data_IF_631935771417
#
_entry.id   IF_631935771417
#
_cell.length_a   1.000
_cell.length_b   1.000
_cell.length_c   1.000
_cell.angle_alpha   90.00
_cell.angle_beta   90.00
_cell.angle_gamma   90.00
#
_symmetry.space_group_name_H-M   'P 1'
#
loop_
_entity.id
_entity.type
_entity.pdbx_description
1 polymer ?
#
# COMPACT_ATOMS: atom_id res chain seq x y z
N UNK A 1 14.48 18.39 -9.11
CA UNK A 1 15.30 17.73 -9.14
C UNK A 1 15.02 16.02 -8.69
N UNK A 2 14.54 14.76 -10.00
CA UNK A 2 14.02 14.20 -9.60
C UNK A 2 14.93 13.21 -8.82
N UNK A 3 14.80 12.65 -7.77
CA UNK A 3 15.76 11.74 -6.98
C UNK A 3 15.21 10.34 -7.06
N UNK A 4 16.13 9.90 -8.09
CA UNK A 4 16.05 8.41 -8.59
C UNK A 4 16.02 7.65 -7.53
N UNK A 5 15.23 6.67 -6.71
CA UNK A 5 15.60 5.73 -5.55
C UNK A 5 15.65 4.23 -6.19
N UNK A 6 16.99 3.86 -6.45
CA UNK A 6 17.29 2.76 -7.25
C UNK A 6 17.19 1.54 -5.67
N UNK A 7 15.99 0.92 -6.00
CA UNK A 7 16.17 -0.42 -5.01
C UNK A 7 17.47 -1.11 -4.97
N UNK A 8 18.00 -0.73 -3.91
CA UNK A 8 19.16 -1.98 -3.90
C UNK A 8 18.96 -3.70 -3.70
N UNK A 9 18.17 -4.32 -4.77
CA UNK A 9 18.09 -5.95 -4.49
C UNK A 9 19.29 -6.50 -3.98
N UNK A 10 19.23 -6.82 -3.09
CA UNK A 10 20.07 -7.87 -2.83
C UNK A 10 20.36 -9.20 -3.11
N UNK A 11 21.17 -8.97 -4.42
CA UNK A 11 21.52 -10.02 -5.21
C UNK A 11 22.55 -11.02 -4.33
N UNK A 12 21.86 -12.24 -3.71
CA UNK A 12 22.69 -13.17 -3.02
C UNK A 12 23.31 -14.29 -4.28
N UNK A 13 24.39 -13.92 -4.26
CA UNK A 13 25.22 -14.70 -5.32
C UNK A 13 25.74 -15.89 -4.66
N UNK A 14 24.53 -17.31 -4.75
CA UNK A 14 25.42 -18.38 -4.51
C UNK A 14 26.74 -18.77 -5.80
N UNK A 15 27.78 -19.11 -4.86
CA UNK A 15 29.13 -19.02 -6.04
C UNK A 15 29.03 -20.09 -5.93
N UNK A 16 28.91 -21.63 -6.68
CA UNK A 16 28.80 -22.90 -7.03
C UNK A 16 29.94 -23.17 -6.83
N UNK A 17 30.87 -23.83 -6.07
CA UNK A 17 31.81 -24.63 -6.15
C UNK A 17 31.90 -26.07 -5.83
N UNK A 18 32.01 -26.37 -7.72
CA UNK A 18 31.98 -28.00 -7.78
C UNK A 18 33.39 -28.49 -6.85
N UNK A 19 33.31 -29.89 -6.14
CA UNK A 19 34.13 -30.28 -6.17
C UNK A 19 33.56 -31.72 -5.57
N UNK A 20 33.84 -32.88 -5.83
CA UNK A 20 34.13 -34.22 -4.94
C UNK A 20 33.01 -34.91 -5.24
N UNK A 21 32.58 -35.72 -6.29
CA UNK A 21 32.13 -37.07 -6.22
C UNK A 21 32.82 -38.54 -5.11
N UNK A 22 31.28 -39.02 -4.28
CA UNK A 22 31.58 -40.28 -4.01
C UNK A 22 30.35 -40.66 -3.75
N UNK A 23 30.09 -41.84 -4.29
CA UNK A 23 29.08 -43.09 -4.81
C UNK A 23 29.32 -43.48 -3.56
N UNK A 24 27.89 -43.89 -2.71
CA UNK A 24 27.64 -45.21 -2.07
C UNK A 24 26.17 -45.03 -1.99
N UNK A 25 25.94 -46.34 -2.19
CA UNK A 25 24.04 -46.79 -2.51
C UNK A 25 23.44 -47.42 -0.69
N UNK A 26 22.34 -46.69 -0.52
CA UNK A 26 21.36 -48.01 -0.17
C UNK A 26 20.11 -47.47 0.08
N UNK A 27 19.30 -47.53 -0.70
CA UNK A 27 18.10 -48.74 0.33
C UNK A 27 16.95 -47.76 0.46
N UNK A 28 15.59 -47.73 0.26
CA UNK A 28 14.20 -47.73 0.54
C UNK A 28 13.91 -48.59 1.89
N UNK A 29 12.79 -48.33 2.43
CA UNK A 29 11.26 -48.73 1.87
C UNK A 29 10.46 -47.62 2.75
N UNK A 30 9.09 -47.33 1.53
CA UNK A 30 7.73 -47.67 1.51
C UNK A 30 7.01 -47.25 2.55
N UNK A 31 6.16 -46.91 1.87
CA UNK A 31 4.45 -46.95 2.35
C UNK A 31 3.93 -46.36 3.93
N UNK A 32 2.69 -45.42 3.11
CA UNK A 32 1.62 -44.98 4.45
C UNK A 32 0.96 -43.88 3.47
N UNK A 33 0.38 -44.22 2.09
CA UNK A 33 -1.29 -43.42 2.42
C UNK A 33 -2.54 -43.96 2.68
N UNK A 34 -2.96 -43.06 3.81
CA UNK A 34 -4.08 -42.93 4.05
C UNK A 34 -5.47 -42.34 2.97
N UNK A 35 -6.71 -43.27 2.40
CA UNK A 35 -7.86 -42.80 1.87
C UNK A 35 -9.13 -42.80 2.56
N UNK A 36 -9.13 -41.18 2.61
CA UNK A 36 -10.80 -40.60 2.92
C UNK A 36 -11.83 -41.63 2.13
N UNK A 37 -12.92 -42.18 2.68
CA UNK A 37 -13.41 -42.46 1.62
C UNK A 37 -15.04 -41.98 1.43
N UNK A 38 -15.51 -42.31 0.17
CA UNK A 38 -17.07 -42.12 -0.52
C UNK A 38 -18.35 -42.28 0.80
N UNK A 39 -18.71 -41.01 0.98
CA UNK A 39 -20.19 -41.29 1.25
C UNK A 39 -21.36 -41.05 0.26
N UNK A 40 -21.89 -42.00 0.44
CA UNK A 40 -23.47 -42.05 -0.51
C UNK A 40 -24.76 -41.92 -0.45
N UNK A 41 -25.42 -41.76 -1.68
CA UNK A 41 -26.71 -41.16 -1.63
C UNK A 41 -27.91 -41.39 -0.75
N UNK A 42 -28.91 -40.75 -0.48
CA UNK A 42 -30.02 -41.12 -0.33
C UNK A 42 -31.39 -40.23 -0.55
N UNK A 43 -32.61 -40.95 -0.96
CA UNK A 43 -33.70 -39.92 -1.68
C UNK A 43 -34.45 -40.39 -0.80
N UNK A 44 -35.97 -39.45 -1.09
CA UNK A 44 -36.93 -38.82 -0.62
C UNK A 44 -37.81 -39.36 0.59
N UNK A 45 -38.39 -38.57 1.63
CA UNK A 45 -39.52 -38.61 2.28
C UNK A 45 -40.01 -36.97 1.69
N UNK A 46 -41.41 -37.51 1.31
CA UNK A 46 -42.49 -36.44 1.18
C UNK A 46 -43.84 -36.23 2.33
N UNK A 47 -43.96 -34.86 2.47
CA UNK A 47 -44.62 -34.26 3.53
C UNK A 47 -44.97 -33.15 3.73
N UNK A 48 -46.18 -32.31 3.33
CA UNK A 48 -46.30 -31.20 3.44
C UNK A 48 -46.28 -30.91 4.21
N UNK A 49 -45.97 -29.10 4.64
CA UNK A 49 -45.88 -28.54 6.21
C UNK A 49 -45.11 -27.39 6.09
N UNK A 50 -45.90 -25.89 6.24
CA UNK A 50 -45.63 -24.76 6.10
C UNK A 50 -44.18 -24.33 6.22
N UNK A 51 -44.22 -22.74 5.40
CA UNK A 51 -43.26 -21.72 5.17
C UNK A 51 -42.25 -21.92 6.10
N UNK A 52 -41.25 -21.33 5.98
CA UNK A 52 -39.55 -21.07 6.81
C UNK A 52 -38.35 -21.11 5.58
N UNK A 53 -37.94 -19.40 5.77
CA UNK A 53 -37.02 -19.24 5.32
C UNK A 53 -35.75 -19.59 4.32
N UNK A 54 -35.72 -18.76 3.17
CA UNK A 54 -34.53 -18.48 2.88
C UNK A 54 -33.60 -19.44 2.09
N UNK A 55 -33.26 -19.30 1.24
CA UNK A 55 -32.56 -20.22 0.50
C UNK A 55 -31.10 -20.32 0.57
N UNK A 56 -30.63 -21.49 0.80
CA UNK A 56 -29.16 -21.50 1.15
C UNK A 56 -28.19 -21.25 -0.03
N UNK A 57 -27.64 -20.20 -0.37
CA UNK A 57 -26.32 -19.63 -1.02
C UNK A 57 -25.28 -20.80 -0.93
N UNK A 58 -24.84 -21.19 -2.00
CA UNK A 58 -23.76 -22.15 -2.39
C UNK A 58 -22.00 -21.85 -1.23
N UNK A 59 -21.42 -23.01 -0.61
CA UNK A 59 -20.37 -22.92 -0.23
C UNK A 59 -19.24 -21.88 -1.17
N UNK A 60 -19.00 -20.76 -0.15
CA UNK A 60 -18.05 -20.12 -0.59
C UNK A 60 -16.55 -20.53 -0.49
N UNK A 61 -15.33 -20.16 -1.40
CA UNK A 61 -14.43 -20.85 -0.81
C UNK A 61 -13.30 -20.52 0.29
N UNK A 62 -12.50 -20.87 0.84
CA UNK A 62 -11.50 -20.90 2.37
C UNK A 62 -11.41 -19.57 1.71
N UNK A 63 -11.90 -18.90 3.16
CA UNK A 63 -11.75 -17.63 3.92
C UNK A 63 -10.25 -17.16 4.80
N UNK A 64 -9.54 -16.38 3.88
CA UNK A 64 -8.26 -15.70 4.16
C UNK A 64 -8.74 -15.53 5.25
N UNK A 65 -7.24 -15.60 6.32
CA UNK A 65 -7.80 -15.09 8.04
C UNK A 65 -7.49 -13.46 7.55
N UNK A 66 -9.11 -13.31 8.28
CA UNK A 66 -9.31 -11.73 8.77
C UNK A 66 -8.30 -11.12 9.43
N UNK A 67 -7.21 -10.53 9.32
CA UNK A 67 -5.99 -9.65 10.09
C UNK A 67 -7.35 -8.78 10.93
N UNK A 68 -6.76 -8.95 12.41
CA UNK A 68 -7.23 -8.51 13.55
C UNK A 68 -6.48 -6.86 13.38
N UNK A 69 -7.84 -6.21 12.61
CA UNK A 69 -7.07 -4.35 12.53
C UNK A 69 -6.80 -4.04 13.76
N UNK A 70 -5.63 -3.20 14.21
CA UNK A 70 -5.64 -2.72 15.07
C UNK A 70 -6.54 -2.31 16.15
N UNK A 71 -7.02 -2.58 17.17
CA UNK A 71 -7.79 -2.39 17.94
C UNK A 71 -7.51 -0.69 18.62
N UNK A 72 -6.67 0.55 17.87
CA UNK A 72 -6.31 1.28 18.72
C UNK A 72 -6.43 2.50 17.57
N UNK A 73 -7.96 3.08 17.52
CA UNK A 73 -8.47 4.27 17.27
C UNK A 73 -10.13 4.24 17.40
N UNK A 74 -10.65 5.28 16.43
CA UNK A 74 -11.91 5.14 15.89
C UNK A 74 -12.35 5.10 14.28
N UNK A 75 -13.13 4.37 14.20
CA UNK A 75 -13.47 4.99 12.62
C UNK A 75 -13.50 6.01 12.19
N UNK A 76 -13.05 6.31 11.19
CA UNK A 76 -13.06 7.50 10.95
C UNK A 76 -14.32 8.40 9.95
N UNK A 77 -14.38 9.28 9.46
CA UNK A 77 -15.93 9.86 8.93
C UNK A 77 -15.34 9.09 7.26
N UNK A 78 -14.67 8.70 6.81
CA UNK A 78 -14.41 7.88 5.48
C UNK A 78 -14.08 9.13 4.84
N UNK A 79 -13.60 8.71 3.45
CA UNK A 79 -12.96 9.18 2.30
C UNK A 79 -13.26 9.00 1.35
N UNK A 80 -13.73 10.10 0.69
CA UNK A 80 -13.91 9.97 -1.04
C UNK A 80 -13.34 10.78 -1.62
N UNK A 81 -13.26 10.15 -3.09
CA UNK A 81 -12.61 10.44 -4.22
C UNK A 81 -13.17 9.99 -5.25
N UNK A 82 -13.22 11.27 -6.47
CA UNK A 82 -14.02 10.65 -7.94
C UNK A 82 -15.40 9.82 -7.92
N UNK A 83 -16.13 10.08 -6.78
CA UNK A 83 -17.36 9.32 -6.71
C UNK A 83 -17.04 8.12 -5.95
N UNK A 84 -16.09 7.39 -5.51
CA UNK A 84 -15.27 6.04 -4.76
C UNK A 84 -15.01 6.32 -3.33
N UNK A 85 -15.58 5.51 -2.62
CA UNK A 85 -15.42 5.43 -1.37
C UNK A 85 -13.40 4.62 -1.23
N UNK A 86 -13.03 5.58 -0.12
CA UNK A 86 -11.68 5.29 -0.13
C UNK A 86 -11.42 4.38 0.76
N UNK A 87 -11.45 2.93 0.77
CA UNK A 87 -11.61 2.09 2.20
C UNK A 87 -12.96 2.27 2.44
N UNK A 88 -13.17 1.24 3.84
CA UNK A 88 -14.31 1.43 4.82
C UNK A 88 -13.54 2.52 5.90
N UNK A 89 -14.30 2.97 6.12
CA UNK A 89 -14.10 4.27 7.71
C UNK A 89 -13.39 3.54 9.11
N UNK A 90 -13.32 1.70 9.14
CA UNK A 90 -12.75 1.46 9.74
C UNK A 90 -11.42 1.45 9.40
N UNK A 91 -10.87 1.12 7.68
CA UNK A 91 -9.88 0.78 7.50
C UNK A 91 -8.47 1.67 8.24
N UNK A 92 -7.76 1.14 8.15
CA UNK A 92 -6.19 1.87 8.93
C UNK A 92 -5.85 3.22 8.68
N UNK A 93 -6.02 3.71 7.05
CA UNK A 93 -6.10 5.24 6.45
C UNK A 93 -6.98 5.48 7.09
N UNK A 94 -8.34 5.49 7.36
CA UNK A 94 -9.27 6.17 7.71
C UNK A 94 -9.65 6.50 9.29
N UNK A 95 -9.03 5.53 10.07
CA UNK A 95 -9.06 5.89 11.60
C UNK A 95 -8.49 6.85 11.79
N UNK A 96 -9.15 7.25 13.02
CA UNK A 96 -8.78 8.23 13.92
C UNK A 96 -8.24 7.90 15.36
N UNK A 97 -6.70 8.31 14.92
CA UNK A 97 -6.06 8.13 16.22
C UNK A 97 -5.56 9.08 17.38
N UNK A 98 -6.14 10.15 17.05
CA UNK A 98 -6.03 11.14 18.45
C UNK A 98 -5.98 10.36 19.75
N UNK A 99 -6.63 9.77 20.16
CA UNK A 99 -6.91 9.10 21.43
C UNK A 99 -6.31 7.88 21.73
N UNK A 100 -5.17 7.70 20.15
CA UNK A 100 -5.17 6.25 20.69
C UNK A 100 -3.60 6.57 21.33
N UNK A 101 -3.34 5.42 22.24
CA UNK A 101 -1.94 4.98 23.07
C UNK A 101 -1.20 5.28 22.50
N UNK A 102 0.27 6.17 23.27
CA UNK A 102 1.82 6.15 22.72
C UNK A 102 2.28 4.57 22.83
N UNK A 103 2.83 4.08 21.73
CA UNK A 103 3.68 2.96 22.17
C UNK A 103 5.06 3.26 22.45
N UNK A 104 5.22 2.97 24.18
CA UNK A 104 6.80 3.51 24.63
C UNK A 104 7.67 2.70 24.72
N UNK A 105 7.16 1.41 23.74
CA UNK A 105 8.30 0.93 23.62
C UNK A 105 9.19 0.99 22.59
N UNK A 106 8.53 0.71 21.27
CA UNK A 106 8.87 1.92 20.20
C UNK A 106 9.24 3.45 20.06
N UNK A 107 8.66 3.74 20.76
CA UNK A 107 9.09 5.16 21.21
C UNK A 107 10.43 5.27 22.20
N UNK A 108 10.86 4.45 22.63
CA UNK A 108 12.65 4.02 23.50
C UNK A 108 13.41 3.29 22.38
N UNK A 109 12.86 2.15 21.53
CA UNK A 109 13.73 1.93 20.97
C UNK A 109 13.52 1.68 19.78
N UNK A 110 13.04 2.49 18.99
CA UNK A 110 12.89 3.04 17.17
C UNK A 110 12.59 4.43 17.18
N UNK A 111 12.00 5.40 17.68
CA UNK A 111 11.88 7.01 17.30
C UNK A 111 13.15 7.70 17.40
N UNK A 112 14.77 7.33 18.36
CA UNK A 112 15.70 8.04 18.18
C UNK A 112 16.48 7.41 16.99
N UNK A 113 16.00 6.83 16.20
CA UNK A 113 16.87 6.09 14.77
C UNK A 113 15.87 6.99 13.68
N UNK A 114 15.00 7.79 13.94
CA UNK A 114 13.76 7.98 12.37
C UNK A 114 14.41 9.57 12.35
N UNK A 115 15.70 10.04 12.40
CA UNK A 115 16.29 10.95 11.82
C UNK A 115 15.24 12.09 12.48
N UNK A 116 15.66 12.45 13.75
CA UNK A 116 14.55 13.60 14.96
C UNK A 116 14.66 14.87 14.28
N UNK A 117 16.15 15.47 14.15
CA UNK A 117 16.30 16.87 13.32
C UNK A 117 15.46 17.09 12.06
N UNK A 118 14.89 16.51 11.24
CA UNK A 118 14.95 16.41 9.99
C UNK A 118 13.40 16.88 9.87
N UNK A 119 13.03 18.13 9.11
CA UNK A 119 11.86 18.52 8.78
C UNK A 119 11.20 17.69 7.45
N UNK A 120 9.65 17.54 7.79
CA UNK A 120 8.85 17.07 6.30
C UNK A 120 9.32 17.72 5.14
N UNK A 121 9.03 16.93 4.17
CA UNK A 121 9.00 17.47 2.84
C UNK A 121 8.08 17.00 2.08
N UNK A 122 6.95 18.32 1.52
CA UNK A 122 6.21 17.87 0.80
C UNK A 122 6.47 17.44 -0.39
N UNK A 123 6.39 15.76 -0.79
CA UNK A 123 6.65 15.21 -1.94
C UNK A 123 5.88 15.20 -3.48
N UNK A 124 4.89 16.86 -3.54
CA UNK A 124 3.93 16.66 -4.61
C UNK A 124 4.56 18.43 -5.32
N UNK A 125 3.61 18.44 -6.36
CA UNK A 125 3.38 19.65 -7.15
C UNK A 125 2.07 19.66 -8.42
N UNK A 126 2.69 20.31 -9.35
CA UNK A 126 2.44 20.43 -10.67
C UNK A 126 2.34 19.44 -12.36
N UNK A 127 1.29 18.86 -12.64
CA UNK A 127 1.28 18.14 -13.71
C UNK A 127 2.86 18.35 -14.73
N UNK A 128 2.68 19.72 -14.78
CA UNK A 128 3.34 20.60 -15.56
C UNK A 128 4.98 20.18 -15.37
N UNK A 129 4.95 20.21 -14.54
CA UNK A 129 6.32 19.74 -13.79
C UNK A 129 6.77 18.64 -13.38
N UNK A 130 6.02 17.38 -13.85
CA UNK A 130 5.65 16.39 -13.62
C UNK A 130 6.32 15.34 -11.98
N UNK A 131 6.20 16.53 -11.06
CA UNK A 131 6.10 16.24 -9.81
C UNK A 131 4.76 15.93 -8.98
N UNK A 132 5.41 14.97 -7.78
CA UNK A 132 3.95 13.85 -6.99
C UNK A 132 3.54 12.93 -8.04
N UNK A 133 2.33 12.50 -7.14
CA UNK A 133 2.06 11.04 -7.93
C UNK A 133 0.86 11.43 -8.93
N UNK A 134 0.94 11.01 -10.07
CA UNK A 134 -0.48 11.78 -11.08
C UNK A 134 -1.78 10.39 -10.67
N UNK A 135 -2.83 10.75 -10.06
CA UNK A 135 -3.69 9.85 -10.65
C UNK A 135 -4.54 9.88 -11.62
N UNK A 136 -4.91 9.11 -12.37
CA UNK A 136 -5.48 8.68 -13.48
C UNK A 136 -6.81 7.93 -13.53
N UNK A 137 -8.10 8.75 -13.27
CA UNK A 137 -9.46 8.36 -12.73
C UNK A 137 -10.17 8.36 -14.15
N UNK A 138 -11.53 6.89 -14.17
CA UNK A 138 -12.07 6.69 -15.20
C UNK A 138 -12.72 5.14 -14.62
N UNK A 139 -13.29 5.00 -16.01
CA UNK A 139 -13.94 3.61 -16.67
C UNK A 139 -12.87 2.28 -16.88
N UNK A 140 -13.03 1.32 -15.96
CA UNK A 140 -12.22 0.37 -16.66
C UNK A 140 -12.13 0.15 -17.84
N UNK A 141 -10.91 -0.01 -18.54
CA UNK A 141 -10.56 -0.23 -19.87
C UNK A 141 -11.00 -2.05 -20.35
N UNK A 142 -10.55 -2.34 -21.24
CA UNK A 142 -10.05 -3.98 -22.08
C UNK A 142 -9.09 -4.19 -21.15
N UNK A 143 -8.85 -5.35 -20.36
CA UNK A 143 -7.59 -5.28 -19.67
C UNK A 143 -6.16 -6.02 -20.91
N UNK A 144 -5.72 -5.17 -20.32
CA UNK A 144 -4.22 -5.65 -20.89
C UNK A 144 -3.18 -5.69 -20.42
N UNK A 145 -2.22 -6.86 -20.94
CA UNK A 145 -1.51 -7.54 -20.45
C UNK A 145 -0.36 -6.73 -19.93
N UNK A 146 0.38 -7.29 -18.95
CA UNK A 146 1.43 -6.61 -17.93
C UNK A 146 2.64 -7.44 -18.29
N UNK A 147 4.03 -6.93 -18.67
CA UNK A 147 5.35 -7.25 -18.50
C UNK A 147 6.13 -7.14 -17.34
N UNK A 148 6.41 -8.09 -16.61
CA UNK A 148 7.07 -7.98 -15.51
C UNK A 148 8.87 -7.63 -16.06
N UNK A 149 9.55 -6.76 -15.54
CA UNK A 149 10.76 -6.47 -15.84
C UNK A 149 11.71 -6.61 -14.48
N UNK A 150 10.83 -7.85 -13.55
CA UNK A 150 11.63 -8.55 -12.53
C UNK A 150 11.41 -10.20 -12.11
N UNK A 151 11.98 -10.73 -11.99
CA UNK A 151 11.52 -12.20 -11.55
C UNK A 151 10.73 -12.70 -10.23
N UNK A 152 10.38 -11.27 -9.49
CA UNK A 152 9.75 -11.65 -8.78
C UNK A 152 8.31 -10.51 -8.61
N UNK A 153 8.32 -9.87 -9.27
CA UNK A 153 6.92 -9.62 -10.16
C UNK A 153 5.96 -10.49 -10.46
N UNK A 154 6.00 -11.53 -11.06
CA UNK A 154 4.51 -12.52 -11.08
C UNK A 154 4.63 -13.02 -9.91
N UNK A 155 5.35 -13.14 -9.28
CA UNK A 155 4.93 -14.06 -7.44
C UNK A 155 4.38 -13.33 -6.41
N UNK A 156 4.77 -11.57 -6.25
CA UNK A 156 4.42 -10.80 -5.66
C UNK A 156 3.42 -9.43 -6.17
N UNK A 157 2.59 -9.92 -7.35
CA UNK A 157 1.47 -9.02 -8.21
C UNK A 157 0.20 -9.43 -7.94
N UNK A 158 -1.01 -8.72 -8.13
CA UNK A 158 -2.06 -9.69 -7.85
C UNK A 158 -2.62 -10.10 -9.78
N UNK A 159 -3.26 -11.55 -9.49
CA UNK A 159 -3.47 -12.24 -10.49
C UNK A 159 -4.66 -11.40 -11.11
N UNK A 160 -5.02 -10.89 -12.35
CA UNK A 160 -6.10 -10.78 -12.84
C UNK A 160 -6.29 -11.73 -14.35
N UNK A 161 -7.32 -12.07 -14.29
CA UNK A 161 -7.50 -13.22 -15.47
C UNK A 161 -7.04 -12.44 -17.09
N UNK A 162 -6.19 -12.67 -17.97
CA UNK A 162 -6.70 -12.59 -19.39
C UNK A 162 -8.03 -12.79 -20.34
N UNK A 163 -8.96 -11.89 -20.73
CA UNK A 163 -10.34 -12.33 -21.52
C UNK A 163 -9.51 -13.12 -22.99
N UNK A 164 -8.38 -13.18 -23.18
CA UNK A 164 -8.05 -14.20 -24.28
C UNK A 164 -7.79 -15.13 -24.16
N UNK A 165 -7.73 -15.38 -22.56
CA UNK A 165 -7.21 -16.97 -22.07
C UNK A 165 -5.87 -16.92 -22.33
N UNK A 166 -5.11 -17.80 -21.61
CA UNK A 166 -3.77 -17.58 -21.46
C UNK A 166 -2.82 -16.97 -20.50
N UNK A 167 -3.06 -15.84 -19.93
CA UNK A 167 -2.37 -15.31 -18.97
C UNK A 167 -2.98 -15.01 -17.61
N UNK A 168 -1.74 -14.89 -17.03
CA UNK A 168 -2.79 -14.12 -15.71
C UNK A 168 -2.80 -12.63 -15.03
N UNK A 169 -2.39 -11.95 -15.64
CA UNK A 169 -2.10 -10.09 -15.53
C UNK A 169 -2.32 -9.49 -16.57
N UNK A 170 -3.40 -9.27 -16.52
CA UNK A 170 -4.44 -8.08 -17.34
C UNK A 170 -5.21 -7.33 -16.79
N UNK A 171 -4.53 -6.10 -16.57
CA UNK A 171 -5.25 -4.84 -15.98
C UNK A 171 -5.84 -4.16 -16.55
N UNK A 172 -7.57 -3.74 -16.58
CA UNK A 172 -8.62 -2.59 -17.11
C UNK A 172 -7.73 -1.48 -17.10
N UNK A 173 -6.32 -0.52 -17.21
CA UNK A 173 -6.11 0.37 -16.77
C UNK A 173 -5.54 1.12 -18.73
N UNK A 174 -6.67 2.35 -18.77
CA UNK A 174 -6.08 2.98 -20.38
C UNK A 174 -4.75 3.19 -20.44
N UNK A 175 -4.64 2.91 -21.52
CA UNK A 175 -2.99 2.99 -22.35
C UNK A 175 -2.47 4.36 -22.21
N UNK A 176 -3.21 5.50 -22.07
CA UNK A 176 -2.77 6.97 -21.73
C UNK A 176 -3.24 7.21 -20.38
N UNK A 177 -3.35 6.19 -19.04
CA UNK A 177 -2.85 6.38 -17.77
C UNK A 177 -1.36 7.24 -17.56
N UNK A 178 -1.64 8.13 -16.89
CA UNK A 178 -0.25 8.68 -16.17
C UNK A 178 1.06 8.31 -15.55
N UNK A 179 2.39 8.25 -15.56
CA UNK A 179 3.01 7.74 -15.16
C UNK A 179 4.14 8.96 -14.63
N UNK A 180 4.46 9.08 -13.28
CA UNK A 180 5.00 9.54 -12.51
C UNK A 180 6.29 10.18 -13.40
N UNK A 181 6.72 11.52 -12.94
CA UNK A 181 7.79 11.95 -13.96
C UNK A 181 7.69 11.99 -15.62
N UNK A 182 6.93 11.27 -15.88
CA UNK A 182 6.39 11.34 -17.36
C UNK A 182 6.82 10.35 -18.61
N UNK A 183 6.87 10.88 -19.98
CA UNK A 183 7.78 9.73 -20.72
C UNK A 183 9.45 10.51 -20.46
N UNK A 184 9.82 12.10 -20.02
CA UNK A 184 11.41 12.25 -19.65
C UNK A 184 12.25 10.72 -18.71
N UNK A 185 11.40 10.48 -17.30
CA UNK A 185 11.96 10.15 -16.61
C UNK A 185 12.54 8.97 -16.61
N UNK A 186 13.42 8.38 -16.34
CA UNK A 186 14.66 7.86 -16.57
C UNK A 186 13.98 5.94 -16.46
N UNK A 187 14.18 4.73 -16.93
CA UNK A 187 13.83 3.79 -16.74
C UNK A 187 13.54 3.16 -15.09
N UNK A 188 14.92 3.71 -14.02
CA UNK A 188 15.91 3.28 -12.96
C UNK A 188 15.28 4.14 -12.08
N UNK A 189 13.99 5.00 -12.35
CA UNK A 189 12.98 5.82 -11.53
C UNK A 189 11.86 5.03 -11.18
N UNK A 190 11.65 5.63 -10.24
CA UNK A 190 10.13 4.84 -9.31
C UNK A 190 8.74 4.47 -10.33
N UNK A 191 8.44 5.86 -11.42
CA UNK A 191 7.19 5.56 -12.12
C UNK A 191 6.39 5.10 -11.67
N UNK A 192 5.57 5.55 -10.13
CA UNK A 192 4.42 5.38 -10.56
C UNK A 192 3.55 5.18 -11.14
N UNK A 193 2.17 4.70 -11.50
CA UNK A 193 1.20 4.61 -12.61
C UNK A 193 0.00 4.56 -11.39
N UNK A 194 -1.06 5.17 -11.06
CA UNK A 194 -2.12 4.95 -10.48
C UNK A 194 -3.39 5.38 -10.65
N UNK A 195 -4.00 3.79 -11.27
CA UNK A 195 -5.44 3.93 -12.08
C UNK A 195 -6.30 3.53 -10.78
N UNK A 196 -7.88 4.88 -10.47
CA UNK A 196 -8.66 4.72 -10.06
C UNK A 196 -9.66 4.06 -11.62
N UNK A 197 -10.55 2.94 -10.94
CA UNK A 197 -11.45 2.37 -11.96
C UNK A 197 -12.64 2.92 -10.55
N UNK A 198 -13.66 3.63 -11.66
CA UNK A 198 -15.04 4.22 -10.71
C UNK A 198 -16.04 3.63 -11.58
N UNK A 199 -15.78 2.80 -12.21
CA UNK A 199 -17.17 2.42 -13.08
C UNK A 199 -18.48 1.83 -11.73
N UNK A 200 -19.18 2.30 -11.92
CA UNK A 200 -20.31 2.07 -11.28
C UNK A 200 -20.62 2.39 -9.80
N UNK A 201 -19.09 3.17 -8.85
CA UNK A 201 -19.21 3.63 -7.79
C UNK A 201 -20.84 4.39 -7.34
N UNK A 202 -20.41 3.73 -6.11
CA UNK A 202 -19.70 3.94 -5.01
C UNK A 202 -18.64 2.77 -4.60
N UNK A 203 -19.77 1.48 -4.34
CA UNK A 203 -19.41 0.30 -3.96
C UNK A 203 -18.63 -0.79 -4.46
N UNK A 204 -18.04 0.13 -5.86
CA UNK A 204 -17.45 -1.16 -7.09
C UNK A 204 -16.46 -0.79 -7.33
N UNK A 205 -15.47 0.31 -6.67
CA UNK A 205 -14.22 0.76 -6.91
C UNK A 205 -13.45 0.25 -6.96
N UNK A 206 -12.35 0.06 -7.94
CA UNK A 206 -11.11 -0.88 -7.94
C UNK A 206 -9.95 -0.04 -8.19
N UNK A 207 -8.81 -0.06 -7.32
CA UNK A 207 -7.75 0.60 -7.59
C UNK A 207 -6.66 -0.27 -8.40
N UNK A 208 -5.73 -0.09 -9.11
CA UNK A 208 -5.15 -0.34 -9.44
C UNK A 208 -3.33 0.31 -9.47
N UNK A 209 -2.46 -0.19 -9.22
CA UNK A 209 -1.28 0.69 -9.07
C UNK A 209 0.19 -0.14 -9.10
N UNK A 210 1.21 0.15 -10.28
CA UNK A 210 2.02 -0.29 -11.03
C UNK A 210 3.52 0.32 -10.26
N UNK A 211 4.36 0.03 -10.16
CA UNK A 211 5.57 0.31 -9.52
C UNK A 211 6.75 -0.22 -10.83
N UNK A 212 7.59 0.81 -11.09
CA UNK A 212 8.61 0.94 -11.98
C UNK A 212 7.80 0.93 -13.89
N UNK A 213 7.01 1.56 -13.61
CA UNK A 213 6.18 1.33 -15.36
C UNK A 213 6.86 2.14 -16.13
N UNK A 214 7.24 1.16 -17.25
CA UNK A 214 7.91 1.82 -18.39
C UNK A 214 6.78 2.58 -19.61
N UNK A 215 7.33 3.75 -20.15
CA UNK A 215 6.79 3.96 -21.28
C UNK A 215 6.41 3.01 -22.09
N UNK A 216 4.78 3.57 -22.45
CA UNK A 216 3.98 2.72 -23.27
C UNK A 216 4.59 2.12 -24.49
N UNK A 217 4.64 1.26 -25.14
CA UNK A 217 5.50 0.63 -26.36
C UNK A 217 4.80 -0.28 -26.80
N UNK A 218 3.19 -0.91 -26.44
CA UNK A 218 2.24 -1.81 -27.34
C UNK A 218 0.77 -2.15 -26.71
N UNK A 219 0.23 -3.10 -26.67
CA UNK A 219 -1.25 -3.42 -26.09
C UNK A 219 -0.94 -3.47 -25.10
N UNK A 220 -0.18 -3.36 -24.18
CA UNK A 220 -0.16 -3.73 -22.48
C UNK A 220 1.23 -2.73 -22.16
N UNK A 221 0.97 -2.62 -20.77
CA UNK A 221 1.97 -2.39 -19.71
C UNK A 221 3.51 -3.11 -19.48
N UNK A 222 4.42 -2.57 -18.98
CA UNK A 222 5.71 -3.00 -18.50
C UNK A 222 6.46 -2.55 -17.11
N UNK A 223 6.54 -3.28 -16.24
CA UNK A 223 5.98 -3.26 -14.66
C UNK A 223 7.21 -3.74 -14.10
N UNK A 224 7.63 -3.33 -12.98
CA UNK A 224 7.83 -3.86 -11.70
C UNK A 224 7.04 -5.12 -11.11
N UNK A 225 5.99 -4.63 -10.99
CA UNK A 225 4.64 -4.86 -9.62
C UNK A 225 3.69 -4.16 -10.02
N UNK A 226 2.57 -4.90 -9.77
CA UNK A 226 1.13 -4.50 -9.76
C UNK A 226 0.03 -5.05 -8.34
N UNK A 227 -0.19 -4.17 -8.06
CA UNK A 227 -1.29 -4.01 -6.61
C UNK A 227 -2.67 -3.69 -7.64
N UNK A 228 -3.88 -4.32 -6.77
CA UNK A 228 -5.27 -4.13 -7.20
C UNK A 228 -5.99 -3.78 -5.64
N UNK A 229 -6.56 -2.85 -5.58
CA UNK A 229 -7.59 -2.82 -4.05
C UNK A 229 -8.71 -2.79 -4.74
N UNK A 230 -9.80 -3.42 -3.73
CA UNK A 230 -10.88 -2.74 -3.34
C UNK A 230 -11.40 -2.51 -2.54
N UNK A 231 -11.81 -1.18 -3.24
CA UNK A 231 -11.80 0.02 -2.25
C UNK A 231 -12.94 -0.12 -1.45
N UNK A 232 -13.69 -0.95 -1.24
CA UNK A 232 -15.12 -1.25 -0.16
C UNK A 232 -14.34 -2.05 0.59
N UNK A 233 -13.07 -2.96 0.56
CA UNK A 233 -12.70 -3.29 1.48
C UNK A 233 -11.59 -3.13 2.92
N UNK A 234 -11.43 -4.06 3.89
CA UNK A 234 -10.44 -4.16 4.87
C UNK A 234 -9.23 -4.99 4.39
N UNK A 235 -9.45 -6.24 3.47
CA UNK A 235 -8.56 -7.36 2.98
C UNK A 235 -7.19 -7.22 2.76
N UNK A 236 -6.13 -7.39 3.86
CA UNK A 236 -4.81 -7.28 3.39
C UNK A 236 -4.87 -7.46 1.84
N UNK A 237 -3.15 -7.61 1.46
CA UNK A 237 -2.25 -8.16 0.72
C UNK A 237 -1.91 -9.86 1.13
N UNK A 238 -1.70 -10.37 0.44
CA UNK A 238 -0.70 -11.80 0.79
C UNK A 238 0.41 -10.91 1.75
N UNK A 239 0.76 -11.65 3.13
CA UNK A 239 2.08 -11.82 3.61
C UNK A 239 2.93 -12.05 3.03
N UNK A 240 4.30 -11.08 3.27
CA UNK A 240 5.16 -11.03 2.31
C UNK A 240 5.15 -9.65 0.77
N UNK A 241 3.92 -10.15 0.38
CA UNK A 241 3.67 -9.26 -1.02
C UNK A 241 4.14 -8.08 -0.84
N UNK A 242 4.86 -7.17 -1.98
CA UNK A 242 5.15 -5.93 -2.06
C UNK A 242 4.08 -5.45 -2.66
N UNK A 243 3.85 -4.36 -3.23
CA UNK A 243 2.60 -3.48 -3.71
C UNK A 243 3.43 -2.38 -5.22
N UNK A 244 2.53 -1.61 -5.44
CA UNK A 244 3.33 -0.47 -5.61
C UNK A 244 4.34 0.52 -5.00
N UNK A 245 4.04 0.29 -3.59
CA UNK A 245 4.85 0.59 -2.78
C UNK A 245 5.45 -0.27 -2.27
N UNK A 246 6.62 -0.29 -1.28
CA UNK A 246 7.28 -0.98 -0.36
C UNK A 246 6.59 -1.94 1.04
N UNK A 247 5.39 -0.73 1.40
CA UNK A 247 5.45 -1.64 2.73
C UNK A 247 3.77 -2.65 2.21
N UNK A 248 3.57 -3.14 1.01
CA UNK A 248 2.45 -3.63 0.33
C UNK A 248 1.24 -2.97 0.81
N UNK A 249 0.81 -1.74 0.54
CA UNK A 249 -0.11 -0.78 0.79
C UNK A 249 -0.50 -0.42 -0.50
N UNK A 250 -1.70 0.45 -0.73
CA UNK A 250 -2.07 1.36 -1.76
C UNK A 250 -1.40 3.05 -1.17
N UNK A 251 -0.38 3.24 -2.52
CA UNK A 251 0.22 4.42 -2.38
C UNK A 251 -1.08 5.67 -2.65
N UNK A 252 -1.81 5.46 -3.11
CA UNK A 252 -3.50 6.49 -3.47
C UNK A 252 -4.27 6.76 -1.92
N UNK A 253 -4.26 5.74 -1.17
CA UNK A 253 -4.73 5.95 -0.17
C UNK A 253 -4.43 6.63 0.89
N UNK A 254 -3.31 6.71 0.86
CA UNK A 254 -1.94 8.04 1.62
C UNK A 254 -1.68 9.22 1.00
N UNK A 255 -1.98 9.55 -0.17
CA UNK A 255 -1.59 10.78 -0.95
C UNK A 255 -2.34 11.84 -0.36
N UNK A 256 -1.54 13.33 -0.10
CA UNK A 256 -2.15 14.28 0.05
C UNK A 256 -2.88 14.81 -1.57
N UNK A 257 -4.51 15.21 -1.48
CA UNK A 257 -4.98 15.74 -2.33
C UNK A 257 -5.66 17.02 -2.41
N UNK A 258 -5.59 18.10 -3.88
CA UNK A 258 -5.95 19.55 -3.75
C UNK A 258 -7.69 19.43 -3.43
N UNK A 259 -8.12 18.45 -3.45
CA UNK A 259 -9.45 18.31 -3.69
C UNK A 259 -9.94 18.67 -2.37
N UNK A 260 -8.94 17.85 -1.18
CA UNK A 260 -9.38 18.01 0.34
C UNK A 260 -8.88 19.33 1.03
N UNK A 261 -7.78 20.08 0.41
CA UNK A 261 -7.38 21.31 0.76
C UNK A 261 -8.47 21.75 0.32
N UNK A 262 -9.59 21.77 -0.85
CA UNK A 262 -10.67 22.81 -1.37
C UNK A 262 -12.04 21.89 -0.27
N UNK A 263 -12.14 21.37 0.27
CA UNK A 263 -12.99 20.43 0.78
C UNK A 263 -12.66 21.55 2.16
N UNK A 264 -11.61 21.69 3.25
CA UNK A 264 -10.84 21.82 4.36
C UNK A 264 -10.66 20.89 5.13
N UNK A 265 -10.21 19.43 4.41
CA UNK A 265 -10.31 18.49 5.57
C UNK A 265 -9.49 17.16 4.64
N UNK A 266 -8.66 16.91 5.63
CA UNK A 266 -8.01 15.24 4.85
C UNK A 266 -8.68 14.29 5.86
N UNK A 267 -8.87 13.75 5.69
CA UNK A 267 -10.04 12.32 6.43
C UNK A 267 -9.30 10.60 6.47
N UNK A 268 -7.82 11.03 6.10
CA UNK A 268 -7.21 9.88 6.14
C UNK A 268 -6.02 10.25 6.69
N UNK A 269 -5.20 9.11 6.96
CA UNK A 269 -3.29 8.82 7.26
C UNK A 269 -2.73 9.33 6.10
N UNK A 270 -1.81 10.25 6.09
CA UNK A 270 -1.25 10.28 5.50
C UNK A 270 0.57 9.36 4.95
N UNK A 271 0.78 8.75 4.04
CA UNK A 271 2.20 8.13 3.42
C UNK A 271 3.01 9.27 3.83
N UNK A 272 4.41 8.13 4.47
CA UNK A 272 5.86 8.82 4.48
C UNK A 272 6.57 7.89 4.14
N UNK A 273 7.89 8.62 3.77
CA UNK A 273 8.93 7.54 4.11
C UNK A 273 10.12 8.06 5.07
N UNK A 274 10.80 6.76 4.98
CA UNK A 274 12.39 7.16 5.72
C UNK A 274 13.14 5.98 5.18
N UNK A 275 14.56 6.54 5.66
CA UNK A 275 16.08 5.97 4.36
C UNK A 275 16.25 5.06 4.82
N UNK A 276 15.88 3.86 5.73
CA UNK A 276 16.48 3.26 6.47
C UNK A 276 15.19 2.31 7.20
N UNK A 277 14.54 1.15 6.68
CA UNK A 277 13.77 1.13 7.70
C UNK A 277 14.11 -0.80 8.37
N UNK A 278 13.60 -2.02 9.07
CA UNK A 278 13.32 -2.97 9.29
C UNK A 278 13.02 -4.02 8.29
N UNK A 279 13.62 -4.91 8.33
CA UNK A 279 12.79 -6.24 8.01
C UNK A 279 11.60 -7.01 8.52
N UNK A 280 10.37 -6.03 8.62
CA UNK A 280 9.86 -6.41 9.60
C UNK A 280 8.33 -5.26 9.47
N UNK A 281 7.14 -5.61 9.41
CA UNK A 281 5.95 -4.66 9.36
C UNK A 281 4.78 -4.58 10.73
N UNK A 282 3.79 -3.71 10.56
CA UNK A 282 2.78 -3.31 11.30
C UNK A 282 1.82 -3.50 10.63
N UNK A 283 1.06 -4.17 10.68
CA UNK A 283 -0.23 -3.87 9.65
C UNK A 283 -1.03 -3.16 9.48
N UNK A 284 -1.40 -2.15 8.48
CA UNK A 284 -2.08 -2.81 7.54
C UNK A 284 -0.70 -3.17 6.35
N UNK A 285 0.40 -3.03 6.73
CA UNK A 285 1.61 -2.98 5.78
C UNK A 285 1.61 -4.73 6.00
N UNK A 286 1.86 -5.61 4.78
CA UNK A 286 2.45 -7.00 4.82
C UNK A 286 3.66 -7.28 4.35
N UNK A 287 4.49 -6.34 4.03
CA UNK A 287 5.61 -6.27 3.14
C UNK A 287 7.00 -5.44 3.62
N UNK A 288 8.09 -5.32 3.84
CA UNK A 288 9.38 -4.81 4.23
C UNK A 288 10.06 -4.93 3.40
N UNK A 289 11.02 -3.99 3.17
CA UNK A 289 12.26 -3.58 2.32
C UNK A 289 13.18 -3.67 2.99
N UNK A 290 13.70 -4.09 4.62
CA UNK A 290 14.79 -3.46 4.92
C UNK A 290 15.50 -4.39 5.46
N UNK A 291 16.36 -3.83 7.01
CA UNK A 291 17.50 -4.65 7.00
C UNK A 291 17.08 -5.40 8.93
N UNK A 292 18.15 -6.23 8.72
CA UNK A 292 17.59 -7.11 10.25
C UNK A 292 17.95 -6.32 11.39
N UNK A 293 18.21 -4.47 11.73
CA UNK A 293 18.18 -4.26 12.15
C UNK A 293 16.86 -3.65 13.25
N UNK A 294 16.68 -4.34 14.08
CA UNK A 294 15.57 -4.11 14.89
C UNK A 294 14.98 -2.42 15.82
N UNK A 295 16.66 -1.74 15.86
CA UNK A 295 16.32 -0.35 15.30
C UNK A 295 15.28 0.74 14.96
N UNK A 296 15.88 0.44 13.69
CA UNK A 296 15.49 0.80 13.24
C UNK A 296 13.48 0.58 12.73
N UNK A 297 12.83 1.53 12.00
CA UNK A 297 11.16 1.31 11.81
C UNK A 297 10.92 0.35 11.23
N UNK A 298 9.84 -0.22 11.29
CA UNK A 298 9.01 -1.23 10.36
C UNK A 298 8.15 -0.70 9.42
N UNK A 299 7.54 -1.22 8.63
CA UNK A 299 7.18 -0.92 7.48
C UNK A 299 5.44 -0.69 8.57
N UNK A 300 4.48 0.05 8.05
CA UNK A 300 3.34 0.50 8.46
C UNK A 300 3.26 0.92 9.80
N UNK A 301 4.58 1.69 10.87
CA UNK A 301 4.72 2.60 11.74
C UNK A 301 3.71 3.32 11.41
N UNK A 302 2.82 3.49 12.47
CA UNK A 302 1.73 4.95 12.62
C UNK A 302 2.62 5.44 13.52
N UNK A 303 3.01 7.06 13.10
CA UNK A 303 3.32 8.34 14.05
C UNK A 303 2.20 9.46 13.71
N UNK A 304 1.84 9.98 14.97
CA UNK A 304 1.29 11.39 15.11
C UNK A 304 1.62 12.35 15.33
N UNK A 305 1.75 13.70 15.05
CA UNK A 305 1.95 14.78 15.23
C UNK A 305 1.08 15.16 16.47
N UNK A 306 2.34 15.51 17.93
CA UNK A 306 1.50 15.47 18.98
C UNK A 306 0.43 16.88 19.18
N UNK A 307 -0.10 16.79 20.20
CA UNK A 307 -1.21 17.53 20.29
C UNK A 307 -0.91 19.02 20.53
N UNK A 308 0.62 18.84 21.59
CA UNK A 308 1.37 20.21 21.52
C UNK A 308 1.60 20.93 20.90
N UNK A 309 2.22 20.00 19.53
CA UNK A 309 2.62 21.29 18.76
C UNK A 309 1.47 22.57 18.30
N UNK A 310 2.36 23.33 18.34
CA UNK A 310 2.01 24.87 18.31
C UNK A 310 1.59 24.91 16.54
N UNK A 311 0.51 25.08 16.20
CA UNK A 311 -0.17 25.16 14.99
C UNK A 311 -1.20 26.16 14.60
N UNK A 312 -1.44 27.38 15.44
CA UNK A 312 -1.97 28.53 15.87
C UNK A 312 -1.65 29.45 14.34
N UNK A 313 -0.51 29.59 13.80
CA UNK A 313 0.22 30.48 13.04
C UNK A 313 -0.06 30.15 11.65
N UNK A 314 -0.44 28.22 11.22
CA UNK A 314 -0.11 27.94 10.32
C UNK A 314 -1.92 28.51 9.79
N UNK A 315 -1.89 27.96 8.14
CA UNK A 315 -3.11 28.61 7.55
C UNK A 315 -3.21 27.93 6.42
N UNK A 316 -4.29 27.63 5.61
CA UNK A 316 -4.48 27.53 4.19
C UNK A 316 -4.48 25.76 4.18
N UNK A 317 -3.54 25.57 3.05
CA UNK A 317 -3.28 24.24 2.93
C UNK A 317 -2.51 23.33 4.06
N UNK A 318 -1.73 23.97 4.72
CA UNK A 318 -0.71 23.51 6.07
C UNK A 318 -1.05 23.20 7.08
N UNK A 319 -2.17 24.28 7.20
CA UNK A 319 -3.24 23.59 8.85
C UNK A 319 -4.11 22.93 8.47
N UNK A 320 -4.56 22.27 7.34
CA UNK A 320 -5.60 21.20 6.55
C UNK A 320 -4.61 20.03 7.16
N UNK A 321 -3.18 19.75 6.39
CA UNK A 321 -2.24 18.74 6.59
C UNK A 321 -2.26 18.54 8.03
N UNK A 322 -1.59 19.14 8.28
CA UNK A 322 -1.08 19.59 10.10
C UNK A 322 -2.37 18.55 10.96
N UNK A 323 -3.83 19.67 10.76
CA UNK A 323 -4.88 18.58 11.40
C UNK A 323 -5.03 17.09 11.02
N UNK A 324 -4.75 16.82 9.74
CA UNK A 324 -4.97 15.68 9.75
C UNK A 324 -3.39 14.90 9.97
N UNK A 325 -2.24 15.27 10.37
CA UNK A 325 -1.55 14.72 10.98
C UNK A 325 -1.67 14.49 12.76
N UNK A 326 -2.29 15.74 12.92
CA UNK A 326 -2.67 14.82 14.75
C UNK A 326 -4.05 14.33 14.39
N UNK A 327 -4.80 14.15 14.02
CA UNK A 327 -6.19 13.61 13.85
C UNK A 327 -5.92 11.68 13.29
N UNK A 328 -4.89 11.45 12.39
CA UNK A 328 -4.94 10.05 11.60
C UNK A 328 -3.35 10.29 11.94
N UNK A 329 -2.20 10.92 11.68
CA UNK A 329 -0.98 10.73 11.78
C UNK A 329 -0.52 10.34 9.74
N UNK A 330 1.07 9.64 10.56
CA UNK A 330 1.43 9.21 9.36
C UNK A 330 1.51 7.72 9.31
N UNK A 331 1.50 7.39 8.46
CA UNK A 331 2.03 5.37 8.12
C UNK A 331 3.34 5.45 7.02
N UNK A 332 4.19 4.81 7.72
CA UNK A 332 5.65 4.32 7.72
C UNK A 332 4.87 3.81 5.83
N UNK A 333 5.43 3.55 4.83
CA UNK A 333 5.21 3.57 3.82
C UNK A 333 6.41 2.54 2.63
N UNK A 334 7.06 3.67 2.59
CA UNK A 334 8.41 3.21 1.82
C UNK A 334 9.95 3.57 2.54
N UNK A 335 10.78 2.99 1.44
CA UNK A 335 12.29 3.50 1.73
C UNK A 335 12.56 4.73 0.52
N UNK A 336 12.54 5.66 1.64
CA UNK A 336 12.95 6.78 0.48
C UNK A 336 13.62 7.92 1.05
N UNK A 337 13.66 9.37 0.81
CA UNK A 337 14.68 10.54 2.10
C UNK A 337 13.65 10.40 3.28
N UNK A 338 14.09 10.96 4.26
CA UNK A 338 13.59 10.61 5.51
C UNK A 338 12.53 11.50 5.54
N UNK A 339 11.38 11.59 6.29
CA UNK A 339 9.88 12.35 6.82
C UNK A 339 10.02 13.11 5.21
N UNK A 340 9.95 12.57 3.95
CA UNK A 340 8.92 13.28 3.10
C UNK A 340 7.79 12.09 2.81
N UNK A 341 6.42 13.58 2.93
CA UNK A 341 5.32 12.81 3.01
C UNK A 341 5.05 13.52 1.19
N UNK A 342 3.74 12.32 0.80
CA UNK A 342 3.39 12.37 -0.73
C UNK A 342 2.31 12.82 -0.87
N UNK A 343 2.03 13.37 -1.85
CA UNK A 343 0.30 13.82 -2.49
C UNK A 343 0.58 13.63 -4.29
N UNK A 344 -1.03 14.15 -4.56
CA UNK A 344 -0.62 13.93 -6.00
C UNK A 344 -0.50 15.09 -6.67
N UNK A 345 -0.05 14.64 -8.29
CA UNK A 345 0.35 15.38 -9.31
C UNK A 345 -0.71 16.41 -9.50
N UNK A 346 -1.04 18.14 -9.37
CA UNK A 346 -1.90 18.68 -9.82
C UNK A 346 -1.66 20.51 -10.15
N UNK A 347 -2.01 20.95 -11.17
CA UNK A 347 -1.65 22.46 -11.34
C UNK A 347 -2.46 23.40 -10.77
N UNK A 348 -3.15 23.02 -9.94
CA UNK A 348 -3.82 23.56 -8.81
C UNK A 348 -2.83 24.36 -7.21
N UNK A 349 -1.68 23.08 -6.92
CA UNK A 349 -1.32 22.88 -6.38
C UNK A 349 0.15 24.60 -6.24
N UNK A 350 0.19 24.68 -7.58
CA UNK A 350 0.74 25.78 -7.88
C UNK A 350 1.46 27.39 -6.93
N UNK A 351 -0.01 28.01 -6.34
CA UNK A 351 -0.10 29.01 -5.49
C UNK A 351 0.53 28.53 -4.23
N UNK A 352 0.35 27.27 -3.72
CA UNK A 352 0.30 26.74 -2.56
C UNK A 352 1.26 26.16 -1.90
N UNK A 353 2.38 25.98 -2.95
CA UNK A 353 3.89 24.78 -2.40
C UNK A 353 4.50 25.09 -1.76
N UNK A 354 4.86 26.65 -2.27
CA UNK A 354 5.75 27.23 -1.73
C UNK A 354 5.70 27.77 -0.35
N UNK A 355 4.51 28.12 0.21
CA UNK A 355 4.01 28.52 1.84
C UNK A 355 3.68 26.70 2.57
N UNK A 356 3.93 25.49 1.77
CA UNK A 356 3.61 24.33 2.09
C UNK A 356 5.25 23.71 2.34
N UNK A 357 5.77 24.09 1.27
CA UNK A 357 7.41 23.63 1.46
C UNK A 357 7.87 24.43 2.88
N UNK A 358 7.73 25.91 2.94
CA UNK A 358 8.12 26.27 4.19
C UNK A 358 7.97 26.13 5.46
N UNK A 359 6.66 26.11 5.86
CA UNK A 359 5.35 25.63 6.85
C UNK A 359 5.87 24.38 7.34
N UNK A 360 5.88 23.13 6.38
CA UNK A 360 5.89 22.00 6.70
C UNK A 360 7.55 21.52 6.99
N UNK A 361 8.59 21.99 6.12
CA UNK A 361 10.08 21.77 6.73
C UNK A 361 10.06 22.46 8.10
N UNK A 362 9.46 23.27 8.52
CA UNK A 362 9.62 23.45 10.58
C UNK A 362 8.89 21.99 11.32
N UNK A 363 8.46 21.18 10.85
CA UNK A 363 7.92 20.30 11.36
C UNK A 363 8.58 19.18 11.51
N UNK A 364 9.68 18.90 12.57
CA UNK A 364 10.60 17.92 12.46
C UNK A 364 9.92 16.43 13.00
N UNK A 365 10.84 15.40 12.98
CA UNK A 365 10.84 14.27 13.22
C UNK A 365 10.17 14.01 15.07
N UNK A 366 11.03 14.87 15.70
CA UNK A 366 11.12 14.76 17.05
C UNK A 366 9.67 15.43 17.39
N UNK A 367 8.76 16.41 16.94
CA UNK A 367 7.35 16.65 17.06
C UNK A 367 5.98 15.44 16.90
N UNK A 368 6.42 14.32 16.74
CA UNK A 368 5.91 13.34 16.70
C UNK A 368 5.69 11.86 17.72
N UNK A 369 5.45 11.56 18.01
CA UNK A 369 5.32 9.98 18.75
C UNK A 369 4.52 8.72 17.75
N UNK A 370 5.08 7.68 18.17
CA UNK A 370 4.60 6.75 17.57
C UNK A 370 3.11 6.32 18.61
N UNK A 371 2.14 5.49 17.65
CA UNK A 371 1.20 5.08 18.39
C UNK A 371 1.13 3.58 18.32
N UNK A 372 0.32 3.40 19.13
CA UNK A 372 0.51 1.59 18.96
C UNK A 372 -0.72 0.98 18.39
N UNK A 373 -0.70 0.48 17.45
CA UNK A 373 -1.51 0.15 16.20
C UNK A 373 -1.28 -1.40 15.67
N UNK A 374 -0.21 -2.19 16.80
CA UNK A 374 -0.33 -3.29 15.99
C UNK A 374 0.81 -4.03 16.48
N UNK A 375 1.25 -5.10 16.70
CA UNK A 375 2.61 -5.97 17.03
C UNK A 375 3.26 -6.31 15.55
N UNK A 376 4.80 -6.04 16.47
CA UNK A 376 5.71 -5.70 14.98
C UNK A 376 5.95 -7.49 14.29
N UNK A 377 5.73 -7.20 13.00
CA UNK A 377 5.96 -8.73 12.54
C UNK A 377 6.94 -9.04 11.23
N UNK A 378 7.95 -9.87 11.85
CA UNK A 378 9.35 -10.14 11.02
C UNK A 378 8.45 -10.78 9.71
N UNK A 379 9.35 -10.39 8.56
CA UNK A 379 8.99 -10.44 7.42
C UNK A 379 9.17 -12.00 6.76
N UNK A 380 8.62 -13.19 6.74
CA UNK A 380 8.60 -14.09 5.87
C UNK A 380 9.63 -14.16 4.99
N UNK A 381 10.56 -15.22 5.09
CA UNK A 381 11.75 -15.78 4.49
C UNK A 381 11.12 -16.56 3.24
#
# INVERSE_FOLDING_TARGET
MVVAFTFAASTLAMTAAACGSDDASGSSPENGSTSGSNGTSGSNGTTTGSSGSTGTSGSSGSSGTSGTSGTSGTPGPGTTYAGCRIFPNDNPWNTDVSTASVDTDLMTSVMPHMSLGTGLHPDWGTVDEQYGLPITVGKASTPVPITWTTSWGPTESDPVPCPSGGGKFCYPIPLDAKIEGGPGAKTGDDRHLIFLANDGAPDHCMLYELYNTQNQSGAGFTAASGAVFSLDSNALRPEGWTSADAAGMSVMAGLVRWEEVQRGEITHAIRFTMDATRDAYIHPATHAAGSKDTSLPPMGLRVRLKASFDDSKLTGPSKIVVTAMKKYGLILADNGSDWYITGESENAWKPAMGDLVSSLGKIKGSDFEIVKTGSVIPQPH
#
